data_IF_774558278539
#
_entry.id   IF_774558278539
#
_cell.length_a   1.000
_cell.length_b   1.000
_cell.length_c   1.000
_cell.angle_alpha   90.00
_cell.angle_beta   90.00
_cell.angle_gamma   90.00
#
_symmetry.space_group_name_H-M   'P 1'
#
loop_
_entity.id
_entity.type
_entity.pdbx_description
1 polymer ?
#
# COMPACT_ATOMS: atom_id res chain seq x y z
N UNK A 1 11.60 -37.37 -2.13
CA UNK A 1 10.63 -37.10 -0.86
C UNK A 1 10.69 -35.43 -1.43
N UNK A 2 9.34 -35.29 -1.76
CA UNK A 2 9.17 -33.13 -1.84
C UNK A 2 8.90 -32.95 -0.70
N UNK A 3 9.85 -32.82 0.05
CA UNK A 3 9.58 -31.49 1.59
C UNK A 3 8.36 -30.42 1.08
N UNK A 4 6.98 -31.26 1.24
CA UNK A 4 5.86 -30.58 1.21
C UNK A 4 6.07 -29.24 2.09
N UNK A 5 6.24 -28.32 1.94
CA UNK A 5 6.98 -26.68 3.03
C UNK A 5 5.05 -27.28 4.01
N UNK A 6 5.01 -27.32 5.05
CA UNK A 6 3.67 -26.88 5.89
C UNK A 6 4.37 -25.47 6.18
N UNK A 7 3.66 -24.72 5.22
CA UNK A 7 3.16 -23.01 5.43
C UNK A 7 2.33 -22.98 6.26
N UNK A 8 0.96 -23.34 6.77
CA UNK A 8 0.19 -23.33 8.41
C UNK A 8 1.14 -23.61 9.24
N UNK A 9 1.80 -24.53 9.47
CA UNK A 9 2.55 -24.39 10.73
C UNK A 9 3.89 -23.61 10.78
N UNK A 10 4.68 -23.13 9.95
CA UNK A 10 5.00 -22.11 9.48
C UNK A 10 4.87 -20.95 10.20
N UNK A 11 4.05 -20.46 9.32
CA UNK A 11 3.07 -19.20 9.56
C UNK A 11 2.81 -18.87 11.32
N UNK A 12 1.79 -19.96 12.05
CA UNK A 12 1.55 -20.26 13.14
C UNK A 12 3.05 -19.82 14.18
N UNK A 13 4.40 -20.61 13.75
CA UNK A 13 5.25 -20.50 14.37
C UNK A 13 6.32 -19.40 14.75
N UNK A 14 6.03 -18.57 13.37
CA UNK A 14 6.95 -17.45 13.25
C UNK A 14 5.91 -15.67 12.64
N UNK A 15 4.67 -16.07 12.30
CA UNK A 15 4.15 -14.75 12.03
C UNK A 15 3.39 -14.67 13.91
N UNK A 16 3.06 -13.43 13.75
CA UNK A 16 2.58 -13.47 14.78
C UNK A 16 0.29 -13.43 14.55
N UNK A 17 -0.19 -13.87 15.43
CA UNK A 17 -1.39 -14.25 14.46
C UNK A 17 -2.19 -12.98 14.91
N UNK A 18 -2.31 -12.18 13.59
CA UNK A 18 -3.42 -11.36 13.71
C UNK A 18 -4.17 -10.94 12.54
N UNK A 19 -4.01 -12.17 11.95
CA UNK A 19 -5.09 -12.54 10.75
C UNK A 19 -5.63 -13.62 10.84
N UNK A 20 -6.93 -13.99 10.08
CA UNK A 20 -7.07 -15.26 9.71
C UNK A 20 -7.08 -14.74 8.24
N UNK A 21 -6.12 -16.38 7.51
CA UNK A 21 -5.59 -16.65 6.80
C UNK A 21 -6.85 -17.27 6.20
N UNK A 22 -7.06 -17.48 4.64
CA UNK A 22 -7.29 -19.15 4.23
C UNK A 22 -6.06 -20.04 4.17
N UNK A 23 -6.45 -21.25 4.10
CA UNK A 23 -5.44 -22.25 3.86
C UNK A 23 -5.03 -22.62 2.28
N UNK A 24 -4.42 -21.24 1.82
CA UNK A 24 -4.05 -21.48 0.30
C UNK A 24 -2.61 -20.92 0.51
N UNK A 25 -1.52 -21.30 -0.23
CA UNK A 25 -0.45 -20.55 0.02
C UNK A 25 -0.25 -20.31 -1.91
N UNK A 26 -0.23 -18.90 -2.25
CA UNK A 26 0.07 -18.74 -3.51
C UNK A 26 1.70 -18.21 -3.61
N UNK A 27 1.85 -18.89 -4.94
CA UNK A 27 3.90 -19.43 -5.45
C UNK A 27 3.60 -18.11 -6.69
N UNK A 28 3.13 -18.26 -7.41
CA UNK A 28 3.23 -16.94 -8.14
C UNK A 28 1.70 -16.68 -9.42
N UNK A 29 1.81 -15.45 -9.93
CA UNK A 29 0.58 -14.99 -10.65
C UNK A 29 1.05 -14.46 -12.03
N UNK A 30 0.20 -14.20 -12.79
CA UNK A 30 0.22 -13.43 -13.98
C UNK A 30 -1.21 -13.21 -14.60
N UNK A 31 -1.18 -11.31 -14.61
CA UNK A 31 -2.63 -10.81 -14.87
C UNK A 31 -3.35 -11.21 -13.27
N UNK A 32 -4.76 -11.80 -13.59
CA UNK A 32 -5.96 -11.66 -12.57
C UNK A 32 -5.64 -13.27 -12.49
N UNK A 33 -4.45 -13.95 -12.93
CA UNK A 33 -4.31 -15.98 -12.42
C UNK A 33 -3.21 -15.80 -11.69
N UNK A 34 -3.79 -16.93 -10.72
CA UNK A 34 -3.02 -17.09 -9.54
C UNK A 34 -2.50 -18.89 -9.26
N UNK A 35 -1.51 -19.13 -9.09
CA UNK A 35 -1.03 -20.62 -8.68
C UNK A 35 -0.50 -20.49 -7.55
N UNK A 36 -1.49 -21.85 -6.52
CA UNK A 36 -0.83 -22.28 -5.35
C UNK A 36 0.30 -23.10 -5.08
N UNK A 37 0.92 -23.65 -4.18
CA UNK A 37 1.47 -24.25 -4.38
C UNK A 37 1.47 -26.06 -4.59
N UNK A 38 0.64 -26.02 -5.00
CA UNK A 38 0.30 -27.59 -5.69
C UNK A 38 0.45 -27.07 -6.96
N UNK A 39 -0.16 -26.17 -7.63
CA UNK A 39 -0.10 -25.89 -8.93
C UNK A 39 -1.51 -25.62 -8.95
N UNK A 40 -1.92 -25.08 -8.40
CA UNK A 40 -3.90 -25.19 -8.76
C UNK A 40 -4.10 -23.69 -9.11
N UNK A 41 -4.70 -23.67 -10.44
CA UNK A 41 -5.29 -22.34 -10.57
C UNK A 41 -6.52 -21.54 -9.90
N UNK A 42 -6.02 -20.23 -9.41
CA UNK A 42 -7.32 -19.39 -9.24
C UNK A 42 -7.49 -18.06 -10.04
N UNK A 43 -8.53 -17.62 -9.85
CA UNK A 43 -8.82 -16.15 -10.43
C UNK A 43 -9.09 -15.21 -9.58
N UNK A 44 -8.16 -14.14 -9.66
CA UNK A 44 -7.65 -13.22 -8.42
C UNK A 44 -8.60 -11.89 -9.06
N UNK A 45 -10.10 -12.23 -8.03
CA UNK A 45 -10.78 -10.89 -8.04
C UNK A 45 -10.83 -9.78 -7.02
N UNK A 46 -9.68 -10.04 -6.21
CA UNK A 46 -9.26 -9.51 -4.87
C UNK A 46 -7.93 -8.19 -4.78
N UNK A 47 -7.60 -8.51 -6.18
CA UNK A 47 -6.17 -7.39 -6.82
C UNK A 47 -5.00 -7.39 -5.49
N UNK A 48 -5.12 -8.48 -4.18
CA UNK A 48 -4.62 -8.19 -3.32
C UNK A 48 -5.17 -6.57 -2.33
N UNK A 49 -6.32 -6.70 -2.12
CA UNK A 49 -7.18 -5.57 -1.81
C UNK A 49 -7.32 -4.13 -2.61
N UNK A 50 -6.78 -4.58 -3.94
CA UNK A 50 -6.60 -2.91 -4.64
C UNK A 50 -5.06 -3.03 -5.13
N UNK A 51 -4.14 -3.02 -4.42
CA UNK A 51 -2.60 -3.52 -4.88
C UNK A 51 -2.10 -3.78 -5.85
N UNK A 52 -2.84 -5.02 -6.33
CA UNK A 52 -1.90 -5.22 -7.67
C UNK A 52 -3.29 -4.73 -8.80
N UNK A 53 -3.51 -3.49 -9.14
CA UNK A 53 -4.55 -2.55 -9.75
C UNK A 53 -4.30 -3.58 -11.25
N UNK A 54 -2.79 -3.64 -12.02
CA UNK A 54 -2.62 -3.62 -13.51
C UNK A 54 -2.56 -5.56 -13.37
N UNK A 55 -2.90 -6.32 -12.38
CA UNK A 55 -2.53 -7.65 -12.27
C UNK A 55 -0.74 -8.27 -11.82
N UNK A 56 -0.86 -9.20 -11.81
CA UNK A 56 0.15 -9.72 -11.13
C UNK A 56 1.24 -9.97 -12.12
N UNK A 57 2.62 -9.79 -11.83
CA UNK A 57 4.01 -9.32 -13.34
C UNK A 57 3.43 -8.55 -14.22
N UNK A 58 2.60 -7.37 -14.11
CA UNK A 58 2.59 -6.78 -15.13
C UNK A 58 3.98 -6.33 -15.68
N UNK A 59 4.24 -6.48 -16.89
CA UNK A 59 5.46 -6.09 -17.88
C UNK A 59 5.90 -4.55 -17.75
N UNK A 60 5.04 -3.81 -17.79
CA UNK A 60 5.39 -2.20 -17.88
C UNK A 60 5.55 -2.32 -16.39
N UNK A 61 4.74 -2.20 -15.75
CA UNK A 61 5.01 -2.27 -14.04
C UNK A 61 6.41 -2.30 -13.73
N UNK A 62 6.55 -3.71 -13.76
CA UNK A 62 7.60 -4.44 -13.14
C UNK A 62 9.38 -3.53 -13.79
N UNK A 63 9.51 -3.85 -15.30
CA UNK A 63 10.34 -2.48 -15.97
C UNK A 63 10.59 -1.06 -15.47
N UNK A 64 9.40 -0.80 -15.25
CA UNK A 64 9.66 0.46 -14.37
C UNK A 64 10.22 0.50 -13.15
N UNK A 65 9.70 -0.55 -12.23
CA UNK A 65 10.36 -0.80 -10.63
C UNK A 65 11.57 -1.37 -11.12
N UNK A 66 12.16 -2.25 -11.94
CA UNK A 66 13.42 -2.30 -12.12
C UNK A 66 14.32 -1.76 -12.37
N UNK A 67 14.09 -0.58 -13.18
CA UNK A 67 14.89 0.21 -13.93
C UNK A 67 14.64 1.74 -12.75
N UNK A 68 13.97 1.99 -12.09
CA UNK A 68 14.05 2.75 -11.08
C UNK A 68 15.08 2.51 -9.76
N UNK A 69 14.92 0.90 -9.41
CA UNK A 69 15.61 -0.08 -8.54
C UNK A 69 17.01 0.32 -8.49
N UNK A 70 17.50 0.37 -10.03
CA UNK A 70 18.92 0.25 -10.62
C UNK A 70 19.03 1.80 -10.59
N UNK A 71 18.46 2.23 -10.37
CA UNK A 71 18.63 3.92 -10.78
C UNK A 71 19.54 4.78 -9.19
N UNK A 72 18.12 4.29 -8.50
CA UNK A 72 17.86 5.15 -6.94
C UNK A 72 16.92 4.72 -6.57
N UNK A 73 16.96 3.79 -5.52
CA UNK A 73 15.94 2.58 -4.80
C UNK A 73 15.53 3.66 -3.57
N UNK A 74 16.08 4.32 -3.06
CA UNK A 74 15.50 5.21 -1.92
C UNK A 74 16.68 6.33 -1.80
N UNK A 75 16.20 7.44 -1.27
CA UNK A 75 17.00 8.65 -0.58
C UNK A 75 16.12 9.46 0.48
N UNK A 76 16.48 9.56 1.94
CA UNK A 76 15.84 10.35 2.53
C UNK A 76 14.92 11.64 1.82
N UNK A 77 13.80 11.77 2.64
CA UNK A 77 13.09 13.48 2.21
C UNK A 77 13.80 14.48 2.60
N UNK A 78 15.18 14.12 3.24
CA UNK A 78 15.83 15.46 3.52
C UNK A 78 16.70 16.38 2.10
N UNK A 79 16.52 15.26 1.20
CA UNK A 79 16.88 15.47 -0.55
C UNK A 79 15.71 15.06 -1.41
N UNK A 80 15.87 16.10 -2.52
CA UNK A 80 14.70 16.15 -3.94
C UNK A 80 14.92 14.73 -4.63
N UNK A 81 14.21 14.14 -4.79
CA UNK A 81 13.57 13.00 -6.00
C UNK A 81 12.73 13.17 -6.85
N UNK A 82 13.24 13.19 -7.79
CA UNK A 82 12.77 13.16 -9.38
C UNK A 82 11.58 12.75 -9.62
N UNK A 83 11.47 11.07 -9.66
CA UNK A 83 10.01 10.37 -9.61
C UNK A 83 8.94 10.72 -8.74
N UNK A 84 9.11 11.17 -7.44
CA UNK A 84 7.96 11.83 -6.71
C UNK A 84 7.63 13.10 -6.76
N UNK A 85 8.31 13.76 -7.15
CA UNK A 85 8.21 15.45 -7.55
C UNK A 85 7.24 15.47 -8.91
N UNK A 86 7.42 14.48 -9.62
CA UNK A 86 6.77 14.23 -10.92
C UNK A 86 5.36 13.62 -10.69
N UNK A 87 5.05 12.45 -10.27
CA UNK A 87 4.18 11.97 -9.45
C UNK A 87 3.24 13.25 -8.76
N UNK A 88 3.73 13.86 -7.96
CA UNK A 88 2.89 15.24 -7.14
C UNK A 88 2.18 15.72 -8.04
N UNK A 89 3.22 16.30 -8.93
CA UNK A 89 2.16 17.48 -10.41
C UNK A 89 1.30 16.61 -11.07
N UNK A 90 1.33 15.23 -11.15
CA UNK A 90 0.75 14.65 -12.36
C UNK A 90 -0.49 14.46 -11.40
N UNK A 91 -0.57 14.47 -9.73
CA UNK A 91 -2.04 14.07 -8.99
C UNK A 91 -2.47 15.33 -8.61
N UNK A 92 -1.70 16.95 -8.31
CA UNK A 92 -1.70 17.68 -8.24
C UNK A 92 -2.86 18.39 -9.54
N UNK A 93 -2.32 17.85 -10.82
CA UNK A 93 -3.31 18.61 -12.31
C UNK A 93 -4.53 17.53 -12.23
N UNK A 94 -3.98 16.30 -11.98
CA UNK A 94 -5.68 15.55 -12.12
C UNK A 94 -6.34 15.72 -10.70
N UNK A 95 -6.65 16.22 -9.48
CA UNK A 95 -7.47 15.97 -8.54
C UNK A 95 -8.21 17.53 -8.58
N UNK A 96 -7.07 18.39 -8.85
CA UNK A 96 -7.71 19.96 -8.52
C UNK A 96 -6.63 20.41 -6.92
N UNK A 97 -6.13 19.32 -6.30
CA UNK A 97 -5.65 19.51 -4.98
C UNK A 97 -3.97 20.35 -4.84
N UNK A 98 -3.49 21.20 -4.23
CA UNK A 98 -2.72 21.89 -4.58
C UNK A 98 -0.84 21.98 -3.62
N UNK A 99 -1.28 20.55 -3.29
CA UNK A 99 -0.16 19.79 -2.56
C UNK A 99 -0.31 18.25 -2.44
N UNK A 100 0.63 17.60 -2.23
CA UNK A 100 0.73 15.94 -2.26
C UNK A 100 1.33 15.66 -1.04
N UNK A 101 1.07 14.96 -0.01
CA UNK A 101 2.17 14.03 1.33
C UNK A 101 1.86 12.55 0.65
N UNK A 102 2.90 11.95 1.16
CA UNK A 102 3.39 10.64 0.73
C UNK A 102 3.57 9.60 1.64
N UNK A 103 2.92 8.94 2.10
CA UNK A 103 3.46 8.27 3.34
C UNK A 103 2.98 6.60 3.03
N UNK A 104 3.82 5.68 3.92
CA UNK A 104 3.74 4.36 3.68
C UNK A 104 1.93 3.33 3.46
N UNK A 105 1.52 4.41 4.33
CA UNK A 105 -0.02 3.31 4.81
C UNK A 105 -1.44 4.24 4.63
N UNK A 106 -2.30 3.80 4.10
CA UNK A 106 -3.58 4.37 5.04
C UNK A 106 -3.44 5.17 6.14
N UNK A 107 -3.17 4.34 7.57
CA UNK A 107 -3.56 4.98 8.94
C UNK A 107 -2.27 6.13 8.57
N UNK A 108 -1.09 5.99 8.03
CA UNK A 108 -0.16 7.25 8.10
C UNK A 108 -1.02 8.62 7.37
N UNK A 109 -1.03 8.22 6.85
CA UNK A 109 -2.18 8.98 5.60
C UNK A 109 -3.32 9.69 6.39
N UNK A 110 -4.48 8.60 6.91
CA UNK A 110 -5.03 9.81 8.16
C UNK A 110 -4.40 10.13 9.21
N UNK A 111 -3.62 9.89 9.92
CA UNK A 111 -3.20 10.61 10.90
C UNK A 111 -2.45 12.24 10.38
N UNK A 112 -1.71 12.00 9.00
CA UNK A 112 -1.27 13.50 8.70
C UNK A 112 -2.72 14.28 8.04
N UNK A 113 -3.85 13.67 7.83
CA UNK A 113 -5.40 14.34 7.39
C UNK A 113 -5.53 15.05 9.01
N UNK A 114 -5.43 14.27 9.75
CA UNK A 114 -6.37 14.66 11.09
C UNK A 114 -5.16 15.66 12.05
N UNK A 115 -3.47 15.50 12.12
CA UNK A 115 -2.85 16.72 12.60
C UNK A 115 -3.05 18.19 11.54
N UNK A 116 -2.97 17.97 10.52
CA UNK A 116 -3.27 18.95 9.09
C UNK A 116 -4.21 19.52 9.51
N UNK A 117 -5.40 19.41 10.10
CA UNK A 117 -6.91 19.64 10.06
C UNK A 117 -7.20 20.34 11.04
N UNK A 118 -6.61 19.91 12.55
CA UNK A 118 -5.92 20.03 13.89
C UNK A 118 -5.45 21.52 13.88
N UNK A 119 -4.33 21.06 13.38
CA UNK A 119 -3.13 22.35 12.89
C UNK A 119 -3.86 23.82 12.38
N UNK A 120 -4.41 23.40 11.34
CA UNK A 120 -4.69 24.28 10.24
C UNK A 120 -6.44 25.58 11.12
N UNK A 121 -6.84 24.66 12.07
CA UNK A 121 -8.03 25.09 13.17
C UNK A 121 -7.62 25.98 14.00
N UNK A 122 -6.80 25.51 14.50
CA UNK A 122 -5.66 26.17 16.05
C UNK A 122 -5.34 27.32 15.42
N UNK A 123 -4.36 27.19 13.85
CA UNK A 123 -4.06 28.37 13.29
C UNK A 123 -4.79 29.48 12.86
N UNK A 124 -6.07 29.17 12.37
CA UNK A 124 -7.05 29.83 12.04
C UNK A 124 -7.96 30.69 13.17
N UNK A 125 -8.62 29.55 13.92
CA UNK A 125 -9.41 30.12 14.55
C UNK A 125 -9.05 29.83 16.59
N UNK A 126 -7.93 29.57 16.84
CA UNK A 126 -7.40 29.49 18.10
C UNK A 126 -8.22 28.18 18.78
N UNK A 127 -7.98 28.17 20.03
CA UNK A 127 -8.27 26.55 20.63
C UNK A 127 -9.59 26.60 20.52
N UNK A 128 -9.88 24.89 21.14
CA UNK A 128 -11.20 24.69 21.34
C UNK A 128 -11.72 23.56 20.12
N UNK A 129 -11.85 24.39 18.82
CA UNK A 129 -11.78 23.48 17.37
C UNK A 129 -11.00 22.15 16.87
N UNK A 130 -10.85 21.41 17.67
CA UNK A 130 -9.91 20.31 17.09
C UNK A 130 -10.65 18.84 16.96
N UNK A 131 -11.79 18.67 17.64
CA UNK A 131 -12.90 17.90 17.37
C UNK A 131 -12.79 17.21 16.09
N UNK A 132 -12.48 15.36 16.39
CA UNK A 132 -12.35 15.16 14.75
C UNK A 132 -13.93 13.99 14.83
N UNK A 133 -14.64 14.03 13.87
CA UNK A 133 -15.55 13.31 14.05
C UNK A 133 -15.45 12.00 13.05
N UNK A 134 -15.81 10.82 13.09
CA UNK A 134 -15.39 9.83 12.52
C UNK A 134 -17.18 8.90 12.38
N UNK A 135 -17.20 7.87 11.71
CA UNK A 135 -18.50 6.75 11.62
C UNK A 135 -17.96 5.84 12.49
N UNK A 136 -18.95 5.17 13.03
CA UNK A 136 -18.88 4.14 14.44
C UNK A 136 -18.45 2.67 13.25
N UNK A 137 -17.32 1.95 13.36
CA UNK A 137 -16.60 0.98 12.55
C UNK A 137 -16.38 1.48 11.51
N UNK A 138 -15.63 2.85 11.37
CA UNK A 138 -14.44 3.09 10.37
C UNK A 138 -13.31 2.34 10.51
N UNK A 139 -12.73 1.84 8.88
CA UNK A 139 -11.32 1.05 9.19
C UNK A 139 -10.31 2.09 9.73
N UNK A 140 -10.57 3.20 9.59
CA UNK A 140 -9.00 4.13 10.28
C UNK A 140 -10.38 4.96 11.19
#
# INVERSE_FOLDING_TARGET
>A
MSNTIDFEQQDKEYIANTYGRFNVCFEKGKGSLLWDVTGKEYIDLGSGIGVTAFGVDDDKWTEAVTKQSHALNHISNLYYSLPQIELAKQLCGKTGMKKVFFSNSGAESNECAIKAARKYSHDKYGEGRHVIVTLVNSFH
#
